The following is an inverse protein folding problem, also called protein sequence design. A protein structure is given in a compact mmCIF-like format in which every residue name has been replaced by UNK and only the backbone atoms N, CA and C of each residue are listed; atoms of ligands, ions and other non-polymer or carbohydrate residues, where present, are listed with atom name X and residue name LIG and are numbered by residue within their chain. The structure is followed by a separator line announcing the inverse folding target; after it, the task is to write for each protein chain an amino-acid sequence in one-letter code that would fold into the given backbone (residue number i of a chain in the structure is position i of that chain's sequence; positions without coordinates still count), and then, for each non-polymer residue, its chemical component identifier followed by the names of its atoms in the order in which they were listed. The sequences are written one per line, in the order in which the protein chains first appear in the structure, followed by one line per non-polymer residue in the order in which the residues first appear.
data_IF_065045877517
#
_entry.id   IF_065045877517
#
_cell.length_a   1.000
_cell.length_b   1.000
_cell.length_c   1.000
_cell.angle_alpha   90.00
_cell.angle_beta   90.00
_cell.angle_gamma   90.00
#
_symmetry.space_group_name_H-M   'P 1'
#
loop_
_entity.id
_entity.type
_entity.pdbx_description
1 polymer ?
#
# COMPACT_ATOMS: atom_id res chain seq x y z
N UNK A 1 0.58 -52.55 7.23
CA UNK A 1 1.11 -51.64 7.51
C UNK A 1 0.21 -51.29 8.75
N UNK A 2 0.03 -51.28 10.22
CA UNK A 2 -0.70 -50.47 10.89
C UNK A 2 -0.57 -49.14 11.36
N UNK A 3 -1.24 -48.51 10.81
CA UNK A 3 -1.26 -46.58 11.03
C UNK A 3 -1.85 -46.55 12.46
N UNK A 4 -0.93 -46.05 12.86
CA UNK A 4 -1.01 -45.64 14.47
C UNK A 4 -2.17 -44.13 14.58
N UNK A 5 -2.93 -44.14 15.30
CA UNK A 5 -4.48 -43.79 15.29
C UNK A 5 -4.01 -42.21 15.79
N UNK A 6 -2.70 -42.20 16.63
CA UNK A 6 -2.28 -41.20 16.95
C UNK A 6 -1.74 -39.97 15.51
N UNK A 7 -0.89 -40.65 15.01
CA UNK A 7 -0.43 -39.37 13.74
C UNK A 7 -1.32 -38.90 12.87
N UNK A 8 -2.64 -39.28 12.79
CA UNK A 8 -3.73 -38.75 11.96
C UNK A 8 -4.50 -37.76 12.97
N UNK A 9 -4.07 -37.96 13.90
CA UNK A 9 -4.93 -36.46 14.98
C UNK A 9 -3.96 -35.08 14.53
N UNK A 10 -2.73 -35.85 15.32
CA UNK A 10 -1.49 -35.13 15.56
C UNK A 10 -1.33 -33.92 14.07
N UNK A 11 -1.43 -34.39 12.53
CA UNK A 11 -1.58 -33.88 11.64
C UNK A 11 -2.44 -32.24 11.40
N UNK A 12 -3.50 -32.65 11.77
CA UNK A 12 -4.75 -31.21 11.50
C UNK A 12 -4.65 -30.57 12.69
N UNK A 13 -3.82 -31.06 14.32
CA UNK A 13 -3.81 -29.90 15.05
C UNK A 13 -2.47 -29.28 14.96
N UNK A 14 -1.53 -29.85 14.35
CA UNK A 14 -0.74 -29.15 13.48
C UNK A 14 -0.67 -28.03 12.48
N UNK A 15 -1.35 -28.68 11.60
CA UNK A 15 -1.90 -27.64 10.29
C UNK A 15 -3.20 -26.66 11.29
N UNK A 16 -3.55 -26.88 12.35
CA UNK A 16 -4.59 -25.67 13.14
C UNK A 16 -3.28 -24.63 13.56
N UNK A 17 -2.53 -24.90 14.45
CA UNK A 17 -1.53 -24.34 14.75
C UNK A 17 -0.39 -23.57 13.90
N UNK A 18 -0.24 -23.93 12.78
CA UNK A 18 0.51 -23.57 11.30
C UNK A 18 -0.45 -22.34 11.12
N UNK A 19 -2.19 -22.44 11.28
CA UNK A 19 -3.22 -21.45 10.27
C UNK A 19 -3.32 -20.52 11.67
N UNK A 20 -2.17 -20.16 12.76
CA UNK A 20 -2.62 -19.02 14.00
C UNK A 20 -2.76 -17.57 12.84
N UNK A 21 -3.82 -17.18 13.30
CA UNK A 21 -4.06 -15.84 12.91
C UNK A 21 -3.03 -15.16 13.14
N UNK A 22 -1.86 -14.07 12.53
CA UNK A 22 -1.15 -13.57 12.61
C UNK A 22 -1.53 -12.90 13.66
N UNK A 23 -1.26 -12.67 15.16
CA UNK A 23 -1.29 -12.11 15.97
C UNK A 23 -0.77 -10.36 15.78
N UNK A 24 -2.04 -9.89 15.73
CA UNK A 24 -1.36 -7.96 15.98
C UNK A 24 -0.44 -7.64 16.53
N UNK A 25 0.09 -8.59 17.85
CA UNK A 25 1.00 -8.30 18.58
C UNK A 25 2.54 -8.66 18.01
N UNK A 26 2.85 -8.93 16.87
CA UNK A 26 3.58 -8.94 15.59
C UNK A 26 3.89 -8.20 15.40
N UNK A 27 3.14 -6.56 15.26
CA UNK A 27 3.36 -5.35 14.96
C UNK A 27 4.26 -4.54 16.13
N UNK A 28 5.23 -4.29 15.63
CA UNK A 28 6.41 -3.86 16.39
C UNK A 28 5.30 -2.21 17.37
N UNK A 29 6.33 -2.08 18.21
CA UNK A 29 6.45 -0.35 19.40
C UNK A 29 6.27 0.46 18.62
N UNK A 30 5.16 1.45 18.41
CA UNK A 30 4.91 2.34 17.40
C UNK A 30 5.63 3.76 17.26
N UNK A 31 6.58 3.63 18.05
CA UNK A 31 7.78 5.11 17.71
C UNK A 31 8.90 4.79 16.90
N UNK A 32 8.89 3.55 16.21
CA UNK A 32 10.08 3.07 15.23
C UNK A 32 10.42 4.29 14.14
N UNK A 33 9.26 4.74 13.45
CA UNK A 33 9.50 5.61 12.14
C UNK A 33 10.50 7.29 12.69
N UNK A 34 10.73 7.28 13.98
CA UNK A 34 11.66 8.50 13.93
C UNK A 34 12.82 7.99 14.51
N UNK A 35 13.27 7.39 14.25
CA UNK A 35 14.93 6.48 15.02
C UNK A 35 15.71 5.79 13.50
N UNK A 36 16.71 5.61 14.08
CA UNK A 36 18.02 4.85 13.17
C UNK A 36 17.38 3.03 12.40
N UNK A 37 16.06 2.76 13.18
CA UNK A 37 14.96 2.04 12.55
C UNK A 37 14.62 2.02 11.03
N UNK A 38 14.41 3.38 10.83
CA UNK A 38 13.60 3.33 9.67
C UNK A 38 14.80 3.60 8.23
N UNK A 39 15.57 3.38 8.52
CA UNK A 39 16.83 3.21 7.13
C UNK A 39 16.99 1.38 7.12
N UNK A 40 16.95 0.55 8.42
CA UNK A 40 16.87 -1.00 8.84
C UNK A 40 15.57 -1.30 7.90
N UNK A 41 14.61 -0.88 7.86
CA UNK A 41 13.09 -1.47 7.29
C UNK A 41 13.30 -0.65 5.67
N UNK A 42 14.35 -0.29 5.61
CA UNK A 42 14.69 -0.15 3.80
C UNK A 42 14.39 -1.26 3.06
N UNK A 43 13.68 -1.77 1.71
CA UNK A 43 13.68 -2.91 1.04
C UNK A 43 13.48 -2.37 -0.64
N UNK A 44 15.03 -2.83 -1.17
CA UNK A 44 15.18 -2.58 -2.43
C UNK A 44 15.37 -3.70 -3.01
N UNK A 45 14.68 -5.19 -2.69
CA UNK A 45 14.96 -6.27 -3.41
C UNK A 45 13.69 -6.10 -5.02
N UNK A 46 14.71 -6.69 -5.66
CA UNK A 46 13.87 -6.64 -6.95
C UNK A 46 14.34 -7.99 -7.66
N UNK A 47 13.37 -8.72 -8.17
CA UNK A 47 13.66 -10.17 -9.03
C UNK A 47 14.32 -9.63 -10.37
N UNK A 48 15.49 -9.74 -10.47
CA UNK A 48 16.60 -9.58 -11.82
C UNK A 48 15.98 -10.09 -13.60
N UNK A 49 15.11 -10.85 -13.04
CA UNK A 49 14.51 -11.08 -14.43
C UNK A 49 13.44 -9.78 -14.65
N UNK A 50 12.62 -9.55 -13.57
CA UNK A 50 12.13 -8.37 -14.12
C UNK A 50 12.75 -7.19 -13.85
N UNK A 51 13.79 -6.92 -13.82
CA UNK A 51 14.57 -5.64 -13.64
C UNK A 51 14.93 -5.35 -15.26
N UNK A 52 15.65 -6.61 -15.70
CA UNK A 52 16.34 -7.09 -17.46
C UNK A 52 15.03 -5.90 -18.35
N UNK A 53 13.50 -6.08 -17.75
CA UNK A 53 12.80 -5.48 -18.65
C UNK A 53 12.82 -3.91 -18.71
N UNK A 54 14.00 -3.39 -19.26
CA UNK A 54 13.79 -2.30 -18.91
C UNK A 54 12.83 -0.78 -19.91
N UNK A 55 12.62 -1.87 -20.88
CA UNK A 55 11.84 -0.91 -22.08
C UNK A 55 9.83 -1.63 -21.50
N UNK A 56 9.21 -0.18 -21.80
CA UNK A 56 7.54 -0.82 -20.86
C UNK A 56 6.61 -0.97 -22.60
N UNK A 57 6.09 -1.93 -22.72
CA UNK A 57 5.49 -2.16 -23.90
C UNK A 57 4.48 -0.87 -24.21
N UNK A 58 3.52 -0.44 -23.09
CA UNK A 58 2.71 0.61 -23.18
C UNK A 58 2.24 0.96 -21.65
N UNK A 59 2.44 2.54 -21.86
CA UNK A 59 2.38 2.86 -20.43
C UNK A 59 1.04 3.80 -20.51
N UNK A 60 0.85 4.07 -18.86
CA UNK A 60 -0.24 4.35 -18.48
C UNK A 60 -0.63 5.70 -17.83
N UNK A 61 -1.25 6.93 -17.84
CA UNK A 61 -1.85 7.90 -17.00
C UNK A 61 -2.28 7.66 -16.65
N UNK A 62 -2.44 7.04 -14.94
CA UNK A 62 -3.06 7.08 -14.10
C UNK A 62 -3.44 8.67 -13.16
N UNK A 63 -4.10 9.76 -13.85
CA UNK A 63 -4.26 10.72 -13.61
C UNK A 63 -5.19 10.72 -12.86
N UNK A 64 -5.55 11.66 -11.41
CA UNK A 64 -6.33 12.57 -10.76
C UNK A 64 -7.47 13.30 -11.56
N UNK A 65 -8.16 13.73 -10.90
CA UNK A 65 -9.33 14.71 -11.51
C UNK A 65 -8.68 16.04 -11.61
N UNK A 66 -8.67 16.75 -12.87
CA UNK A 66 -8.15 17.91 -13.42
C UNK A 66 -9.72 19.02 -13.71
N UNK A 67 -9.27 19.80 -13.91
CA UNK A 67 -10.41 21.09 -14.40
C UNK A 67 -11.37 20.50 -15.96
N UNK A 68 -10.21 19.86 -16.21
CA UNK A 68 -10.69 19.34 -17.76
C UNK A 68 -10.50 17.84 -18.64
N UNK A 69 -10.63 16.95 -17.28
CA UNK A 69 -10.41 15.77 -17.46
C UNK A 69 -10.84 14.66 -16.29
N UNK A 70 -11.97 13.66 -16.22
CA UNK A 70 -12.33 12.96 -15.30
C UNK A 70 -11.09 12.11 -14.92
N UNK A 71 -11.28 11.37 -13.39
CA UNK A 71 -9.77 11.37 -13.09
C UNK A 71 -10.49 9.79 -13.52
N UNK A 72 -8.82 9.13 -13.70
CA UNK A 72 -8.58 7.52 -14.04
C UNK A 72 -8.13 6.49 -12.36
N UNK A 73 -7.70 7.48 -11.73
CA UNK A 73 -7.26 7.33 -10.38
C UNK A 73 -8.30 7.02 -9.29
N UNK A 74 -8.42 6.66 -8.15
CA UNK A 74 -8.85 6.31 -7.16
C UNK A 74 -7.74 6.47 -6.26
N UNK A 75 -7.70 7.78 -5.04
CA UNK A 75 -7.04 8.40 -4.20
C UNK A 75 -7.71 8.70 -2.89
N UNK A 76 -7.99 7.75 -1.80
CA UNK A 76 -8.46 7.85 -0.97
C UNK A 76 -7.77 8.46 0.19
N UNK A 77 -6.97 9.79 -0.04
CA UNK A 77 -6.17 10.80 1.01
C UNK A 77 -7.18 11.87 1.91
N UNK A 78 -6.21 11.87 3.06
CA UNK A 78 -6.72 13.35 3.42
C UNK A 78 -6.67 14.71 2.54
N UNK A 79 -7.32 15.45 3.05
CA UNK A 79 -7.65 16.37 2.48
C UNK A 79 -6.11 17.73 2.19
N UNK A 80 -5.90 17.63 0.43
CA UNK A 80 -4.60 17.94 0.15
C UNK A 80 -4.33 19.98 0.28
N UNK A 81 -4.98 20.38 0.61
CA UNK A 81 -4.80 21.67 1.25
C UNK A 81 -5.07 22.01 2.30
N UNK A 82 -5.48 21.04 3.41
CA UNK A 82 -5.37 21.43 4.72
C UNK A 82 -5.26 19.84 5.80
N UNK A 83 -4.02 19.38 6.52
CA UNK A 83 -4.12 17.53 6.92
C UNK A 83 -4.91 17.70 8.23
N UNK A 84 -5.41 18.61 8.78
CA UNK A 84 -6.58 18.56 9.23
C UNK A 84 -8.32 18.48 9.13
N UNK A 85 -8.33 18.25 7.30
CA UNK A 85 -9.56 18.45 7.25
C UNK A 85 -9.79 16.76 6.82
N UNK A 86 -10.14 15.77 7.23
CA UNK A 86 -10.66 14.43 6.78
C UNK A 86 -11.12 14.19 5.52
N UNK A 87 -10.17 13.51 5.00
CA UNK A 87 -10.55 12.53 3.77
C UNK A 87 -12.21 12.64 3.26
N UNK A 88 -11.92 14.12 2.44
CA UNK A 88 -13.28 14.19 1.59
C UNK A 88 -13.67 13.67 0.02
N UNK A 89 -12.31 14.21 -0.05
CA UNK A 89 -12.05 14.69 -1.89
C UNK A 89 -11.87 13.09 -2.32
N UNK A 90 -10.77 12.38 -1.75
CA UNK A 90 -9.91 11.66 -2.31
C UNK A 90 -10.69 10.17 -2.80
N UNK A 91 -11.73 9.29 -1.75
CA UNK A 91 -12.33 8.24 -1.73
C UNK A 91 -14.15 9.02 -3.32
N UNK A 92 -13.91 10.15 -3.23
CA UNK A 92 -14.67 10.80 -4.78
C UNK A 92 -14.93 9.82 -5.67
N UNK A 93 -14.00 10.36 -6.12
CA UNK A 93 -13.82 9.18 -7.69
C UNK A 93 -14.06 7.57 -7.52
N UNK A 94 -13.65 6.93 -6.44
CA UNK A 94 -14.08 5.38 -5.95
C UNK A 94 -15.47 5.49 -5.86
N UNK A 95 -16.38 6.18 -5.02
CA UNK A 95 -17.41 6.48 -4.71
C UNK A 95 -18.36 6.66 -5.79
N UNK A 96 -17.74 7.69 -6.73
CA UNK A 96 -18.66 7.96 -8.03
C UNK A 96 -18.37 6.92 -9.06
N UNK A 97 -17.34 6.26 -8.83
CA UNK A 97 -17.66 5.00 -10.54
C UNK A 97 -18.28 4.04 -9.57
N UNK A 98 -17.62 3.54 -8.32
CA UNK A 98 -17.82 2.35 -7.94
C UNK A 98 -18.22 1.98 -6.63
N UNK A 99 -19.55 2.55 -5.89
CA UNK A 99 -20.42 2.77 -5.15
C UNK A 99 -20.24 1.23 -4.22
N UNK A 100 -20.42 0.76 -4.81
CA UNK A 100 -20.27 -1.18 -4.09
C UNK A 100 -18.82 -1.10 -3.57
N UNK A 101 -17.69 -0.94 -4.06
CA UNK A 101 -16.38 -0.60 -3.32
C UNK A 101 -15.94 0.04 -1.98
N UNK A 102 -17.35 0.25 -1.80
CA UNK A 102 -16.84 1.61 -1.05
C UNK A 102 -18.50 1.58 0.45
N UNK A 103 -19.28 0.58 -0.31
CA UNK A 103 -20.95 0.17 0.64
C UNK A 103 -20.62 -1.20 0.89
N UNK A 104 -20.72 -1.68 2.22
CA UNK A 104 -21.33 -2.54 2.56
C UNK A 104 -22.52 -3.00 2.99
N UNK A 105 -23.62 -3.55 2.42
CA UNK A 105 -25.29 -3.96 3.10
C UNK A 105 -25.77 -2.41 2.92
N UNK A 106 -25.20 -1.86 1.94
CA UNK A 106 -26.37 -0.49 1.50
C UNK A 106 -25.63 0.98 2.47
N UNK A 107 -24.88 0.70 3.43
CA UNK A 107 -23.96 1.06 4.41
C UNK A 107 -22.74 1.31 3.50
N UNK A 108 -22.70 2.86 3.57
CA UNK A 108 -21.23 3.46 3.03
C UNK A 108 -20.04 3.31 3.80
N UNK A 109 -19.29 2.85 3.95
CA UNK A 109 -18.28 2.29 4.73
C UNK A 109 -17.83 3.60 5.60
N UNK A 110 -17.41 3.87 7.23
CA UNK A 110 -17.58 4.87 8.05
C UNK A 110 -15.87 5.94 7.57
N UNK A 111 -14.67 5.16 7.09
CA UNK A 111 -13.61 5.53 6.63
C UNK A 111 -13.73 6.95 6.17
N UNK A 112 -14.74 6.56 4.90
CA UNK A 112 -15.17 7.99 3.82
C UNK A 112 -16.13 9.19 4.23
N UNK A 113 -15.86 8.89 5.72
CA UNK A 113 -17.30 10.06 6.39
C UNK A 113 -16.74 11.07 7.58
N UNK A 114 -16.13 10.06 8.56
CA UNK A 114 -15.76 10.54 9.49
C UNK A 114 -14.29 9.75 10.15
N UNK A 115 -13.45 9.05 9.24
CA UNK A 115 -12.42 7.69 10.01
C UNK A 115 -13.18 7.13 11.19
N UNK A 116 -13.40 6.16 11.29
CA UNK A 116 -13.95 5.39 12.24
C UNK A 116 -12.74 5.97 13.35
N UNK A 117 -12.80 6.64 14.12
CA UNK A 117 -12.52 6.75 15.31
C UNK A 117 -11.96 5.17 15.86
N UNK A 118 -10.86 4.99 15.65
CA UNK A 118 -9.95 3.58 16.42
C UNK A 118 -10.16 4.15 17.61
N UNK A 119 -11.37 3.96 18.53
CA UNK A 119 -10.80 4.40 19.76
C UNK A 119 -9.31 4.96 20.58
N UNK A 120 -9.46 5.86 20.77
CA UNK A 120 -7.83 6.14 21.39
C UNK A 120 -8.27 6.95 22.74
N UNK A 121 -9.16 6.41 23.71
CA UNK A 121 -8.68 6.23 25.35
C UNK A 121 -7.40 6.01 25.40
N UNK A 122 -6.55 6.58 25.45
CA UNK A 122 -5.23 6.74 25.44
C UNK A 122 -4.44 5.24 26.37
N UNK A 123 -3.86 4.63 26.61
CA UNK A 123 -3.99 3.25 26.75
C UNK A 123 -3.70 1.87 25.80
N UNK A 124 -3.75 0.59 26.72
CA UNK A 124 -3.52 -0.80 25.30
C UNK A 124 -4.62 -0.98 24.79
N UNK A 125 -5.51 0.09 24.12
CA UNK A 125 -6.75 -0.19 23.55
C UNK A 125 -6.36 0.84 22.16
N UNK A 126 -5.43 1.35 21.58
CA UNK A 126 -5.14 2.45 20.72
C UNK A 126 -5.28 1.29 19.59
N UNK A 127 -5.52 1.16 18.47
CA UNK A 127 -5.59 0.11 17.47
C UNK A 127 -6.77 -0.17 17.19
N UNK A 128 -7.84 -0.76 18.33
CA UNK A 128 -8.60 -1.43 18.26
C UNK A 128 -9.71 -1.11 17.73
N UNK A 129 -10.84 -1.19 17.12
CA UNK A 129 -11.94 -1.02 16.20
C UNK A 129 -12.86 -1.54 17.16
N UNK A 130 -13.92 -0.42 17.22
CA UNK A 130 -15.12 -1.30 18.08
C UNK A 130 -16.01 -2.66 17.66
N UNK A 131 -16.07 -1.97 16.35
CA UNK A 131 -17.10 -3.26 15.20
C UNK A 131 -16.18 -4.03 14.33
N UNK A 132 -16.18 -4.92 13.89
CA UNK A 132 -15.02 -5.02 12.83
C UNK A 132 -15.80 -5.52 11.18
N UNK A 133 -17.35 -5.96 11.93
CA UNK A 133 -18.28 -6.57 11.31
C UNK A 133 -18.40 -6.12 9.64
N UNK A 134 -18.45 -4.76 9.96
CA UNK A 134 -18.78 -4.03 8.21
C UNK A 134 -17.34 -4.33 7.67
N UNK A 135 -16.12 -4.56 8.35
CA UNK A 135 -14.69 -4.60 7.58
C UNK A 135 -14.85 -5.86 6.74
N UNK A 136 -15.25 -7.00 7.32
CA UNK A 136 -15.17 -8.23 7.40
C UNK A 136 -16.11 -8.70 5.57
N UNK A 137 -16.99 -7.24 5.75
CA UNK A 137 -17.78 -8.07 4.58
C UNK A 137 -17.26 -7.04 3.21
N UNK A 138 -15.85 -6.12 3.37
CA UNK A 138 -16.11 -5.33 2.29
C UNK A 138 -14.30 -6.24 1.68
N UNK A 139 -14.53 -5.22 0.27
CA UNK A 139 -13.40 -5.72 -0.49
C UNK A 139 -12.22 -5.42 -0.20
N UNK A 140 -11.93 -4.55 0.53
CA UNK A 140 -10.75 -3.70 1.08
C UNK A 140 -10.34 -4.44 2.14
N UNK A 141 -10.79 -5.57 2.63
CA UNK A 141 -9.95 -6.06 4.43
C UNK A 141 -9.25 -7.95 3.82
N UNK A 142 -9.16 -8.05 5.42
CA UNK A 142 -8.23 -8.99 6.06
C UNK A 142 -9.10 -10.76 5.25
N UNK A 143 -10.60 -10.63 5.03
CA UNK A 143 -11.05 -11.77 4.53
C UNK A 143 -10.90 -11.75 3.11
N UNK A 144 -10.27 -10.73 1.96
CA UNK A 144 -9.78 -11.07 0.56
C UNK A 144 -8.32 -10.84 0.49
N UNK A 145 -7.74 -10.94 1.60
CA UNK A 145 -6.26 -10.85 0.95
C UNK A 145 -6.15 -12.40 0.62
N UNK A 146 -4.66 -12.04 0.26
CA UNK A 146 -4.54 -13.59 -1.29
C UNK A 146 -4.19 -14.31 -0.96
N UNK A 147 -3.78 -14.65 0.62
CA UNK A 147 -3.61 -16.06 0.93
C UNK A 147 -4.70 -16.93 1.83
N UNK A 148 -6.23 -16.40 1.80
CA UNK A 148 -7.50 -16.76 2.01
C UNK A 148 -7.69 -17.71 0.20
N UNK A 149 -7.39 -17.07 -0.68
CA UNK A 149 -7.48 -17.18 -2.45
C UNK A 149 -6.60 -18.06 -2.43
N UNK A 150 -5.36 -18.33 -2.32
CA UNK A 150 -4.44 -19.39 -2.37
C UNK A 150 -3.53 -19.18 -1.32
N UNK A 151 -2.91 -20.33 -0.64
CA UNK A 151 -1.94 -20.52 0.40
C UNK A 151 -0.57 -20.63 -0.15
N UNK A 152 -0.04 -20.12 -1.27
CA UNK A 152 1.43 -19.83 -2.20
C UNK A 152 1.31 -18.03 -2.18
N UNK A 153 0.46 -17.37 -1.79
CA UNK A 153 0.58 -16.07 -0.71
C UNK A 153 0.62 -15.88 0.24
N UNK A 154 1.17 -16.77 1.15
CA UNK A 154 1.05 -17.27 2.67
C UNK A 154 3.00 -16.86 3.14
N UNK A 155 3.33 -16.78 1.76
CA UNK A 155 5.15 -16.89 2.29
C UNK A 155 5.82 -15.71 1.69
N UNK A 156 6.76 -15.42 2.24
CA UNK A 156 8.02 -14.51 2.04
C UNK A 156 7.50 -13.06 1.99
N UNK A 157 7.96 -11.89 1.79
CA UNK A 157 8.29 -10.66 2.06
C UNK A 157 6.95 -10.14 1.38
N UNK A 158 6.51 -10.48 0.39
CA UNK A 158 5.41 -10.17 -0.61
C UNK A 158 3.80 -10.70 0.49
N UNK A 159 3.58 -12.00 1.14
CA UNK A 159 2.73 -12.15 2.10
C UNK A 159 2.43 -10.60 2.55
N UNK A 160 2.94 -10.24 3.89
CA UNK A 160 2.76 -8.90 4.35
C UNK A 160 2.22 -7.78 3.13
N UNK A 161 2.48 -7.66 2.46
CA UNK A 161 1.88 -6.48 1.22
C UNK A 161 0.52 -7.07 0.51
N UNK A 162 -0.01 -8.13 1.09
CA UNK A 162 -1.74 -9.04 0.71
C UNK A 162 -2.26 -9.30 1.62
N UNK A 163 -2.40 -8.56 2.89
CA UNK A 163 -2.47 -9.21 4.24
C UNK A 163 -3.50 -8.98 4.57
N UNK A 164 -4.35 -7.57 3.63
CA UNK A 164 -5.70 -7.11 3.48
C UNK A 164 -5.69 -5.79 4.92
N UNK A 165 -4.65 -5.12 5.29
CA UNK A 165 -5.03 -4.52 6.40
C UNK A 165 -4.97 -2.72 5.49
N UNK A 166 -6.15 -2.02 5.58
CA UNK A 166 -6.31 -1.35 4.60
C UNK A 166 -6.79 -0.09 5.11
N UNK A 167 -6.75 -0.23 7.07
CA UNK A 167 -5.97 1.00 7.58
C UNK A 167 -5.28 0.90 8.81
N UNK A 168 -4.16 2.22 8.79
CA UNK A 168 -3.40 2.61 9.26
C UNK A 168 -3.43 4.18 9.46
N UNK A 169 -4.68 5.18 10.54
CA UNK A 169 -4.08 6.02 11.12
C UNK A 169 -3.08 5.71 12.31
N UNK A 170 -1.79 6.24 11.98
CA UNK A 170 -0.44 5.58 11.92
C UNK A 170 -0.22 5.89 13.28
N UNK A 171 -1.07 5.65 14.44
CA UNK A 171 0.00 5.08 15.64
C UNK A 171 0.46 3.96 15.93
N UNK A 172 -0.14 2.89 15.67
CA UNK A 172 -0.11 1.68 15.65
C UNK A 172 0.72 0.87 14.28
N UNK A 173 0.02 1.22 12.83
CA UNK A 173 0.72 -0.03 12.05
C UNK A 173 1.50 0.58 11.07
N UNK A 174 2.38 -0.40 11.19
CA UNK A 174 3.49 -0.53 10.12
C UNK A 174 3.66 -0.38 8.76
N UNK A 175 4.27 0.24 7.85
CA UNK A 175 4.60 0.53 6.70
C UNK A 175 5.37 -1.14 6.66
N UNK A 176 4.73 -2.06 5.49
CA UNK A 176 5.41 -3.19 5.58
C UNK A 176 6.75 -3.01 4.86
N UNK A 177 7.24 -2.01 3.95
CA UNK A 177 8.14 -2.01 2.87
C UNK A 177 8.52 -0.17 3.17
N UNK A 178 9.53 0.00 3.55
CA UNK A 178 9.96 1.61 2.92
C UNK A 178 11.06 1.30 1.93
N UNK A 179 10.20 1.59 0.77
CA UNK A 179 11.22 1.51 -0.32
C UNK A 179 11.96 3.03 -0.88
N UNK A 180 13.44 2.88 -1.31
CA UNK A 180 14.00 4.27 -1.67
C UNK A 180 13.62 4.27 -3.53
N UNK A 181 14.02 5.43 -3.86
CA UNK A 181 13.72 5.71 -5.17
C UNK A 181 14.10 4.35 -6.49
N UNK A 182 14.62 3.31 -6.09
CA UNK A 182 15.24 2.35 -6.82
C UNK A 182 13.73 1.32 -6.68
N UNK A 183 13.22 1.22 -5.82
CA UNK A 183 12.10 0.64 -5.84
C UNK A 183 12.23 -0.87 -5.40
N UNK A 184 11.08 -1.33 -5.67
CA UNK A 184 10.73 -3.28 -5.36
C UNK A 184 10.21 -3.68 -6.87
N UNK A 185 10.58 -4.99 -6.99
CA UNK A 185 9.69 -5.93 -7.63
C UNK A 185 10.03 -6.99 -7.43
N UNK A 186 9.04 -7.62 -7.59
CA UNK A 186 8.46 -9.48 -7.31
C UNK A 186 7.38 -10.06 -8.19
N UNK A 187 7.97 -11.95 -7.92
CA UNK A 187 6.92 -12.06 -9.21
C UNK A 187 5.97 -12.71 -8.18
N UNK A 188 4.94 -12.92 -9.09
CA UNK A 188 3.89 -13.78 -7.93
C UNK A 188 4.19 -15.26 -8.24
N UNK A 189 3.15 -15.88 -7.31
CA UNK A 189 3.49 -17.65 -7.26
C UNK A 189 2.69 -17.97 -8.41
N UNK A 190 1.68 -17.33 -8.81
CA UNK A 190 0.86 -17.85 -9.93
C UNK A 190 0.15 -16.40 -10.73
N UNK A 191 -0.01 -16.99 -11.81
CA UNK A 191 -0.47 -16.04 -12.97
C UNK A 191 -2.03 -15.65 -12.91
N UNK A 192 -2.37 -14.50 -12.64
CA UNK A 192 -3.45 -13.13 -12.49
C UNK A 192 -4.42 -13.91 -13.85
N UNK A 193 -5.45 -14.30 -13.45
CA UNK A 193 -6.66 -14.90 -14.57
C UNK A 193 -7.33 -13.62 -14.80
N UNK A 194 -8.10 -13.06 -13.59
CA UNK A 194 -8.90 -11.79 -13.42
C UNK A 194 -8.57 -11.24 -12.35
N UNK A 195 -9.01 -9.48 -12.64
CA UNK A 195 -9.11 -8.60 -11.29
C UNK A 195 -10.06 -7.49 -11.55
N UNK A 196 -10.55 -7.27 -10.90
CA UNK A 196 -11.68 -5.78 -11.61
C UNK A 196 -10.32 -4.21 -11.18
N UNK A 197 -9.64 -4.46 -10.64
CA UNK A 197 -8.54 -3.26 -10.25
C UNK A 197 -7.61 -3.51 -9.64
N UNK A 198 -6.87 -2.86 -9.36
CA UNK A 198 -5.33 -2.92 -8.48
C UNK A 198 -5.64 -1.57 -7.78
N UNK A 199 -4.92 -1.63 -6.61
CA UNK A 199 -4.82 -0.37 -5.55
C UNK A 199 -3.68 -0.65 -4.23
N UNK A 200 -2.68 0.19 -4.00
CA UNK A 200 -2.47 0.26 -3.02
C UNK A 200 -2.47 1.67 -1.89
N UNK A 201 -1.94 1.32 -0.52
CA UNK A 201 -1.95 1.58 0.51
C UNK A 201 -0.39 2.25 1.03
N UNK A 202 -0.72 3.92 0.55
CA UNK A 202 0.87 4.71 0.90
C UNK A 202 0.92 5.72 1.41
N UNK A 203 2.39 6.16 1.75
CA UNK A 203 2.59 7.23 2.56
C UNK A 203 3.97 7.51 2.23
N UNK A 204 4.54 8.88 2.65
CA UNK A 204 5.35 9.51 2.75
C UNK A 204 6.12 9.40 3.80
N UNK A 205 7.35 8.32 3.48
CA UNK A 205 8.26 7.95 5.04
C UNK A 205 9.63 9.31 5.04
N UNK A 206 9.74 9.83 6.19
CA UNK A 206 11.01 10.65 6.22
C UNK A 206 11.34 10.41 8.06
N UNK A 207 12.84 10.50 8.16
CA UNK A 207 13.37 10.14 9.05
C UNK A 207 13.70 11.64 10.21
N UNK A 208 13.45 12.49 9.15
CA UNK A 208 13.27 14.12 10.37
C UNK A 208 12.59 14.06 11.13
N UNK A 209 12.97 15.24 12.21
CA UNK A 209 12.97 15.30 13.57
C UNK A 209 10.85 15.37 13.49
N UNK A 210 10.57 14.89 14.74
CA UNK A 210 9.25 15.31 15.17
C UNK A 210 8.70 16.89 14.43
N UNK A 211 7.50 17.19 14.83
CA UNK A 211 7.39 18.20 14.37
C UNK A 211 7.44 18.74 12.75
N UNK A 212 8.66 18.53 12.07
CA UNK A 212 9.19 18.69 11.09
C UNK A 212 8.66 18.21 9.59
N UNK A 213 7.35 17.54 9.66
CA UNK A 213 6.37 17.41 8.31
C UNK A 213 5.84 17.99 7.42
N UNK A 214 5.81 17.96 6.17
CA UNK A 214 5.84 18.03 4.86
C UNK A 214 4.80 17.38 4.02
N UNK A 215 4.09 17.85 2.91
CA UNK A 215 3.61 17.14 2.37
C UNK A 215 4.39 17.29 0.71
N UNK A 216 4.79 16.02 0.36
CA UNK A 216 5.77 15.82 -0.26
C UNK A 216 4.58 15.40 -2.22
N UNK A 217 5.10 15.52 -3.40
CA UNK A 217 4.46 14.85 -4.45
C UNK A 217 5.09 13.85 -4.85
N UNK A 218 4.59 13.10 -5.06
CA UNK A 218 5.21 11.73 -5.53
C UNK A 218 4.58 11.09 -6.89
N UNK A 219 5.80 10.49 -7.57
CA UNK A 219 5.17 10.11 -8.96
C UNK A 219 5.72 8.67 -8.79
N UNK A 220 4.43 8.19 -8.90
CA UNK A 220 4.35 6.55 -8.03
C UNK A 220 4.75 5.87 -9.53
N UNK A 221 5.26 4.99 -10.13
CA UNK A 221 5.27 4.24 -11.22
C UNK A 221 4.87 2.51 -10.88
N UNK A 222 3.75 1.89 -11.16
CA UNK A 222 3.31 0.35 -10.94
C UNK A 222 3.36 -0.27 -12.61
N UNK A 223 4.39 -1.26 -12.82
CA UNK A 223 4.77 -2.05 -13.51
C UNK A 223 4.28 -3.24 -13.17
N UNK A 224 3.58 -3.28 -14.13
CA UNK A 224 3.11 -4.96 -14.41
C UNK A 224 3.47 -5.85 -15.39
N UNK A 225 4.25 -7.39 -14.91
CA UNK A 225 4.48 -8.01 -16.23
C UNK A 225 4.02 -8.62 -16.55
N UNK A 226 3.84 -9.33 -17.79
CA UNK A 226 3.61 -10.90 -18.37
C UNK A 226 3.91 -11.69 -19.10
N UNK A 227 3.77 -12.67 -18.85
CA UNK A 227 4.47 -13.49 -20.04
C UNK A 227 3.97 -14.28 -20.61
N UNK A 228 4.35 -13.90 -21.96
CA UNK A 228 4.02 -14.36 -23.28
C UNK A 228 5.03 -15.69 -23.34
N UNK A 229 4.57 -16.16 -23.63
CA UNK A 229 4.59 -18.06 -23.86
C UNK A 229 6.05 -18.17 -24.65
N UNK A 230 6.61 -17.20 -25.43
CA UNK A 230 7.67 -17.29 -26.70
C UNK A 230 8.52 -15.96 -26.25
N UNK A 231 9.03 -14.99 -25.54
CA UNK A 231 9.65 -13.96 -25.80
C UNK A 231 9.98 -13.15 -24.55
N UNK A 232 9.95 -13.80 -23.55
CA UNK A 232 10.01 -13.16 -21.97
C UNK A 232 9.43 -12.35 -21.74
N UNK A 233 8.96 -11.71 -20.65
CA UNK A 233 8.30 -10.70 -20.08
C UNK A 233 7.70 -9.38 -20.91
N UNK A 234 6.46 -9.04 -21.04
CA UNK A 234 6.34 -7.86 -21.38
C UNK A 234 5.29 -7.03 -20.21
N UNK A 235 6.28 -5.74 -20.17
CA UNK A 235 6.17 -4.70 -19.10
C UNK A 235 5.23 -3.80 -19.54
N UNK A 236 3.91 -3.79 -18.50
CA UNK A 236 2.94 -2.95 -18.42
C UNK A 236 3.31 -1.10 -17.30
N UNK A 237 3.47 0.02 -17.67
CA UNK A 237 3.76 0.84 -17.15
C UNK A 237 2.44 1.79 -16.43
N UNK A 238 2.14 1.86 -15.17
CA UNK A 238 0.62 3.03 -14.90
C UNK A 238 1.78 3.74 -14.08
N UNK A 239 1.88 4.90 -14.50
CA UNK A 239 1.75 6.08 -13.75
C UNK A 239 0.77 7.10 -13.06
N UNK A 240 0.85 6.94 -11.78
CA UNK A 240 0.34 8.09 -10.81
C UNK A 240 1.21 8.95 -10.65
N UNK A 241 0.82 10.36 -11.31
CA UNK A 241 1.66 11.78 -11.30
C UNK A 241 1.12 12.50 -9.69
N UNK A 242 2.09 12.93 -9.38
CA UNK A 242 2.09 13.88 -8.11
C UNK A 242 0.28 13.27 -7.18
N UNK A 243 1.16 12.13 -6.86
CA UNK A 243 -0.07 11.67 -5.38
C UNK A 243 1.02 12.15 -4.12
N UNK A 244 -0.01 13.34 -3.95
CA UNK A 244 0.10 14.00 -3.08
C UNK A 244 0.46 13.54 -1.49
N UNK A 245 1.54 13.37 -0.71
CA UNK A 245 1.54 12.18 0.53
C UNK A 245 2.12 13.35 1.47
N UNK A 246 1.25 12.64 2.87
CA UNK A 246 2.34 13.78 3.90
C UNK A 246 3.79 12.57 4.56
N UNK A 247 4.28 13.62 4.70
CA UNK A 247 5.84 12.88 5.55
C UNK A 247 5.45 13.61 7.01
N UNK A 248 6.20 12.68 8.10
CA UNK A 248 6.24 13.07 9.41
C UNK A 248 5.29 13.94 10.07
N UNK A 249 4.18 13.91 9.59
CA UNK A 249 3.78 15.26 10.46
C UNK A 249 2.40 14.31 11.14
N UNK A 250 2.95 13.58 12.89
CA UNK A 250 2.38 13.12 13.85
C UNK A 250 1.90 11.55 13.22
N UNK A 251 2.06 11.32 11.86
CA UNK A 251 2.45 9.82 11.39
C UNK A 251 1.02 9.83 10.53
N UNK A 252 -0.22 10.41 10.68
CA UNK A 252 -1.64 10.09 10.82
C UNK A 252 -2.10 9.38 9.50
N UNK A 253 -1.70 9.68 8.26
CA UNK A 253 -1.78 10.13 6.54
C UNK A 253 -1.69 8.64 5.73
N UNK A 254 -2.28 7.76 5.76
CA UNK A 254 -1.94 6.97 4.53
C UNK A 254 -3.05 7.44 3.42
N UNK A 255 -2.70 7.21 2.46
CA UNK A 255 -3.44 7.00 0.54
C UNK A 255 -3.54 6.01 -0.10
N UNK A 256 -4.86 5.45 0.34
CA UNK A 256 -5.16 4.66 -0.91
C UNK A 256 -5.37 5.03 -2.55
N UNK A 257 -4.33 4.45 -3.01
CA UNK A 257 -4.52 4.88 -4.49
C UNK A 257 -4.34 4.09 -5.59
N UNK A 258 -5.34 3.83 -6.71
CA UNK A 258 -5.54 2.81 -7.63
C UNK A 258 -6.41 3.08 -8.71
N UNK A 259 -6.90 2.27 -9.10
CA UNK A 259 -7.31 2.11 -11.01
C UNK A 259 -8.10 0.89 -10.97
N UNK A 260 -8.88 1.20 -11.92
CA UNK A 260 -9.77 0.00 -12.52
C UNK A 260 -8.89 -0.61 -14.22
N UNK A 261 -8.89 -1.83 -14.19
CA UNK A 261 -8.18 -2.33 -15.65
C UNK A 261 -8.99 -1.78 -17.04
N UNK A 262 -10.43 -1.66 -16.86
CA UNK A 262 -11.18 -1.02 -17.41
C UNK A 262 -10.93 -0.11 -18.25
N UNK A 263 -10.69 1.16 -17.10
CA UNK A 263 -10.29 2.34 -17.53
C UNK A 263 -9.41 2.76 -18.40
N UNK A 264 -8.36 1.42 -18.87
CA UNK A 264 -7.29 1.74 -20.25
C UNK A 264 -7.76 0.64 -20.97
N UNK A 265 -8.91 -0.13 -20.99
CA UNK A 265 -8.81 -1.26 -21.63
C UNK A 265 -7.94 -2.32 -21.74
N UNK A 266 -7.17 -2.32 -20.74
CA UNK A 266 -6.49 -3.56 -20.49
C UNK A 266 -7.04 -4.80 -19.61
N UNK A 267 -6.67 -5.73 -20.20
CA UNK A 267 -7.31 -7.23 -19.76
C UNK A 267 -5.62 -7.32 -18.73
N UNK A 268 -6.19 -7.43 -17.06
CA UNK A 268 -5.08 -8.07 -16.30
C UNK A 268 -4.55 -9.54 -16.39
N UNK A 269 -5.49 -10.40 -17.40
CA UNK A 269 -4.94 -11.69 -17.24
C UNK A 269 -3.64 -11.55 -17.64
N UNK A 270 -2.61 -12.92 -17.33
CA UNK A 270 -1.09 -13.30 -17.74
C UNK A 270 -0.53 -12.43 -17.03
N UNK A 271 -0.64 -11.60 -16.02
CA UNK A 271 0.10 -10.85 -15.42
C UNK A 271 0.98 -12.10 -13.92
N UNK A 272 2.28 -12.13 -14.10
CA UNK A 272 2.72 -12.90 -13.43
C UNK A 272 4.14 -12.19 -12.02
N UNK A 273 4.15 -11.11 -12.44
CA UNK A 273 4.97 -9.80 -11.05
C UNK A 273 4.36 -8.22 -11.42
N UNK A 274 5.20 -7.97 -10.58
CA UNK A 274 5.12 -6.28 -10.41
C UNK A 274 6.03 -5.85 -10.12
N UNK A 275 6.17 -4.27 -10.23
CA UNK A 275 7.27 -3.16 -9.48
C UNK A 275 6.90 -2.13 -9.18
N UNK A 276 7.18 -1.42 -8.22
CA UNK A 276 6.62 -0.41 -7.75
C UNK A 276 7.83 0.75 -7.62
N UNK A 277 8.09 2.14 -8.44
CA UNK A 277 9.33 2.79 -8.28
C UNK A 277 8.37 3.99 -7.62
N UNK A 278 9.31 4.96 -7.71
CA UNK A 278 9.03 6.27 -7.71
C UNK A 278 9.51 7.33 -7.58
N UNK A 279 9.44 8.55 -7.88
CA UNK A 279 10.29 9.91 -7.91
C UNK A 279 9.33 11.32 -6.97
N UNK A 280 10.18 11.96 -6.62
CA UNK A 280 9.90 12.54 -5.85
C UNK A 280 9.85 14.12 -6.56
N UNK A 281 8.96 14.37 -7.85
CA UNK A 281 8.92 15.60 -8.27
C UNK A 281 9.37 17.21 -7.40
N UNK A 282 8.49 16.84 -6.26
CA UNK A 282 8.22 18.29 -5.56
C UNK A 282 8.36 17.68 -3.52
N UNK A 283 9.56 18.01 -2.81
CA UNK A 283 9.39 17.38 -1.62
C UNK A 283 9.15 18.69 -0.59
N UNK A 284 8.08 18.84 -0.65
CA UNK A 284 6.89 20.14 -0.37
C UNK A 284 6.70 21.00 0.46
N UNK A 285 6.38 21.54 1.34
CA UNK A 285 5.86 22.53 1.97
C UNK A 285 5.89 22.05 3.17
N UNK A 286 6.71 22.50 4.63
CA UNK A 286 6.85 22.38 5.98
C UNK A 286 5.46 22.91 6.44
N UNK A 287 4.74 21.79 6.62
CA UNK A 287 3.16 22.10 7.34
C UNK A 287 3.02 22.57 8.27
N UNK A 288 4.21 22.75 9.64
CA UNK A 288 4.56 23.29 10.75
C UNK A 288 5.09 23.91 10.89
N UNK A 289 5.98 24.90 9.60
CA UNK A 289 7.21 25.57 10.05
C UNK A 289 6.87 26.49 9.96
N UNK A 290 7.22 27.66 10.80
CA UNK A 290 7.07 29.47 10.89
C UNK A 290 7.57 29.36 9.29
N UNK A 291 8.86 29.26 8.79
CA UNK A 291 9.63 29.73 7.59
C UNK A 291 9.84 28.17 7.00
N UNK A 292 9.27 27.96 5.94
CA UNK A 292 9.52 26.03 4.85
C UNK A 292 10.37 26.29 4.84
N UNK A 293 10.94 27.47 3.80
CA UNK A 293 12.27 27.99 3.37
C UNK A 293 13.70 27.67 4.07
N UNK A 294 13.73 28.19 5.15
CA UNK A 294 14.31 27.95 6.54
C UNK A 294 14.64 26.15 6.78
N UNK A 295 13.34 25.87 6.92
CA UNK A 295 13.46 24.32 7.50
C UNK A 295 13.64 23.41 6.35
N UNK A 296 13.52 23.35 4.95
CA UNK A 296 14.24 23.01 3.95
C UNK A 296 15.54 22.98 3.95
N UNK A 297 15.86 24.09 4.31
CA UNK A 297 17.33 23.86 4.33
C UNK A 297 18.23 23.58 5.44
N UNK A 298 17.39 23.26 6.55
CA UNK A 298 17.60 22.73 7.72
C UNK A 298 17.95 21.22 7.53
N UNK A 299 16.95 20.89 7.37
CA UNK A 299 16.41 18.93 6.75
C UNK A 299 16.30 18.95 5.36
N UNK A 300 17.31 18.96 4.36
CA UNK A 300 17.29 18.24 3.24
C UNK A 300 16.79 16.85 3.18
N UNK A 301 16.00 16.31 2.31
CA UNK A 301 15.84 15.07 2.12
C UNK A 301 16.41 14.60 1.18
N UNK A 302 16.97 13.06 1.30
CA UNK A 302 17.55 12.39 0.46
C UNK A 302 16.59 11.09 -0.26
N UNK A 303 16.61 10.61 -1.62
CA UNK A 303 15.71 9.56 -2.38
C UNK A 303 16.30 8.34 -2.19
N UNK A 304 18.03 8.19 -2.30
CA UNK A 304 18.25 7.60 -2.29
C UNK A 304 19.26 7.19 -0.79
N UNK A 305 18.91 5.81 -0.52
CA UNK A 305 18.90 5.26 1.37
C UNK A 305 20.02 5.03 1.19
N UNK A 306 20.79 4.52 0.38
CA UNK A 306 22.04 4.09 -0.30
C UNK A 306 23.71 4.90 0.25
N UNK A 307 23.07 6.08 0.31
CA UNK A 307 24.32 7.26 0.29
C UNK A 307 24.40 7.53 1.80
N UNK A 308 25.23 8.16 2.92
CA UNK A 308 24.90 8.61 4.04
C UNK A 308 24.82 9.79 4.28
N UNK A 309 23.77 10.27 4.22
CA UNK A 309 23.02 11.33 4.52
C UNK A 309 22.37 11.62 5.89
N UNK A 310 21.47 12.54 6.35
CA UNK A 310 21.23 12.51 7.74
C UNK A 310 20.15 12.56 7.58
N UNK A 311 18.86 13.04 6.61
CA UNK A 311 17.65 12.56 6.46
C UNK A 311 17.30 12.05 4.92
N UNK A 312 16.48 11.24 5.04
CA UNK A 312 15.77 10.28 3.66
C UNK A 312 14.38 10.54 3.43
N UNK A 313 13.91 11.06 2.30
CA UNK A 313 12.44 10.56 2.28
C UNK A 313 12.16 9.28 1.18
N UNK A 314 11.41 8.71 1.74
CA UNK A 314 10.86 7.57 0.83
C UNK A 314 9.41 6.75 0.77
N UNK A 315 9.33 6.26 0.11
CA UNK A 315 7.74 5.77 -0.08
C UNK A 315 7.55 4.56 0.74
N UNK A 316 6.74 4.51 1.60
CA UNK A 316 6.13 3.83 2.38
C UNK A 316 4.83 3.11 1.98
N UNK A 317 4.75 1.68 1.59
CA UNK A 317 4.50 0.84 1.35
C UNK A 317 3.49 0.06 2.14
N UNK A 318 2.22 -0.13 2.41
CA UNK A 318 1.16 -0.83 3.47
C UNK A 318 0.39 -1.82 3.18
N UNK A 319 0.08 -1.41 2.24
CA UNK A 319 -0.77 -3.06 1.14
C UNK A 319 -0.62 -2.73 -0.19
N UNK A 320 -0.92 -3.99 -1.27
CA UNK A 320 -1.53 -3.79 -2.89
C UNK A 320 -2.38 -4.87 -2.74
N UNK A 321 -3.26 -4.40 -3.44
CA UNK A 321 -4.98 -5.12 -3.06
C UNK A 321 -5.03 -5.25 -4.69
N UNK A 322 -5.76 -6.94 -5.06
CA UNK A 322 -5.73 -7.13 -5.92
C UNK A 322 -7.38 -7.75 -5.54
N UNK A 323 -8.50 -7.16 -5.10
CA UNK A 323 -9.54 -7.95 -4.47
C UNK A 323 -10.38 -8.58 -5.49
N UNK A 324 -11.03 -9.96 -4.86
CA UNK A 324 -12.42 -10.82 -5.98
C UNK A 324 -11.22 -11.33 -7.35
N UNK A 325 -10.16 -11.54 -6.79
CA UNK A 325 -8.53 -11.78 -8.20
C UNK A 325 -9.05 -13.30 -8.23
N UNK A 326 -9.07 -13.82 -8.87
CA UNK A 326 -8.66 -15.49 -9.26
C UNK A 326 -7.17 -15.40 -9.91
N UNK A 327 -6.84 -16.72 -9.82
CA UNK A 327 -5.44 -16.86 -10.31
C UNK A 327 -5.22 -18.63 -10.34
N UNK A 328 -3.94 -18.96 -11.46
CA UNK A 328 -3.55 -20.04 -11.94
C UNK A 328 -3.84 -20.91 -11.21
N UNK A 329 -4.62 -21.95 -11.71
CA UNK A 329 -4.53 -23.79 -10.68
C UNK A 329 -2.92 -23.74 -10.56
#
# INVERSE_FOLDING_TARGET
MKTNKWTLIALPVIAMALASCADTDQLYHGDKYIGGDFINNHYDIWDSNLQAVTTAKATYDVHGKTATQESVRFEGSGNKANPSGSGQDGCGDLRAKHVDAVTVDGVQLPWLYNGLDISNPGGDNAGKLADNSLFEKNQFTQNKKLSLIDSSFSYGILSKLYNGQIRCDDWNSYAYLELDETGYGAMFPKELVSSQYFGMVVRGGSNTPYGTGRLSDFDITVNFYKHPYTKGYEKYAFTFPSVRLETNISAEFTALVGFYWSDFNFDPKGIVGLSVTYSVPSDGDFVTAEDPAAARAKYPTYTNMSETHDYYLCLMLYEIMLPDSTWSA
#
